data_IF_841695669674
#
_entry.id   IF_841695669674
#
_cell.length_a   1.000
_cell.length_b   1.000
_cell.length_c   1.000
_cell.angle_alpha   90.00
_cell.angle_beta   90.00
_cell.angle_gamma   90.00
#
_symmetry.space_group_name_H-M   'P 1'
#
loop_
_entity.id
_entity.type
_entity.pdbx_description
1 polymer ?
#
# COMPACT_ATOMS: atom_id res chain seq x y z
N UNK A 1 -11.33 8.73 6.17
CA UNK A 1 -12.98 8.87 6.60
C UNK A 1 -13.77 8.45 4.84
N UNK A 2 -14.68 7.99 4.94
CA UNK A 2 -15.89 8.08 3.87
C UNK A 2 -16.50 8.84 3.69
N UNK A 3 -16.94 9.94 2.54
CA UNK A 3 -17.70 10.73 2.24
C UNK A 3 -19.11 10.35 1.90
N UNK A 4 -20.16 10.44 2.14
CA UNK A 4 -21.55 10.10 1.90
C UNK A 4 -22.19 11.02 0.72
N UNK A 5 -21.36 11.46 -0.13
CA UNK A 5 -21.60 11.99 -1.44
C UNK A 5 -22.08 13.97 -1.64
N UNK A 6 -22.34 13.85 -0.24
CA UNK A 6 -22.82 15.38 0.63
C UNK A 6 -21.75 16.06 1.11
N UNK A 7 -20.79 15.43 0.96
CA UNK A 7 -19.83 15.76 1.91
C UNK A 7 -19.24 15.72 3.37
N UNK A 8 -19.53 15.07 3.85
CA UNK A 8 -19.97 14.80 5.23
C UNK A 8 -19.19 13.75 5.17
N UNK A 9 -17.94 13.23 6.06
CA UNK A 9 -16.76 12.64 6.13
C UNK A 9 -17.15 11.58 8.16
N UNK A 10 -16.98 10.42 7.34
CA UNK A 10 -17.25 9.69 8.71
C UNK A 10 -16.03 8.86 8.83
N UNK A 11 -15.63 8.83 10.12
CA UNK A 11 -14.15 7.88 9.79
C UNK A 11 -14.65 6.32 10.48
N UNK A 12 -14.09 5.22 9.22
CA UNK A 12 -13.91 4.20 9.62
C UNK A 12 -12.90 3.69 10.20
N UNK A 13 -13.31 3.47 11.39
CA UNK A 13 -12.15 2.86 12.55
C UNK A 13 -12.15 1.18 12.64
N UNK A 14 -12.69 0.58 12.11
CA UNK A 14 -12.56 -0.85 12.23
C UNK A 14 -11.69 -1.81 10.58
N UNK A 15 -10.32 -0.37 10.18
CA UNK A 15 -9.37 -0.69 9.31
C UNK A 15 -8.46 -1.73 10.07
N UNK A 16 -8.07 -2.88 9.30
CA UNK A 16 -6.96 -3.39 9.30
C UNK A 16 -5.50 -2.52 9.24
N UNK A 17 -5.32 -1.60 8.74
CA UNK A 17 -4.24 -0.60 8.06
C UNK A 17 -3.36 -0.15 9.69
N UNK A 18 -1.93 -0.22 9.06
CA UNK A 18 -1.33 0.31 10.32
C UNK A 18 -0.78 1.33 10.01
N UNK A 19 -0.35 1.71 11.24
CA UNK A 19 0.42 3.31 11.29
C UNK A 19 2.38 2.84 10.63
N UNK A 20 2.16 4.06 9.84
CA UNK A 20 3.31 4.12 9.27
C UNK A 20 4.16 5.19 9.02
N UNK A 21 5.42 5.50 9.22
CA UNK A 21 6.11 6.66 9.10
C UNK A 21 6.93 6.76 7.70
N UNK A 22 7.62 7.34 6.73
CA UNK A 22 8.22 8.02 5.49
C UNK A 22 7.42 6.93 5.00
N UNK A 23 5.88 7.22 4.84
CA UNK A 23 4.86 5.90 4.16
C UNK A 23 4.43 6.80 2.33
N UNK A 24 4.21 5.64 1.86
CA UNK A 24 3.20 6.24 0.30
C UNK A 24 2.36 5.07 0.37
N UNK A 25 1.03 5.61 -0.36
CA UNK A 25 0.09 4.51 -0.55
C UNK A 25 -0.31 4.56 -1.96
N UNK A 26 -0.65 3.54 -2.38
CA UNK A 26 -0.83 3.84 -3.65
C UNK A 26 -2.64 2.43 -3.73
N UNK A 27 -3.29 2.83 -4.72
CA UNK A 27 -5.40 2.42 -4.62
C UNK A 27 -4.62 2.11 -6.50
N UNK A 28 -4.86 0.91 -6.21
CA UNK A 28 -5.54 -0.13 -7.67
C UNK A 28 -6.16 -1.01 -7.40
N UNK A 29 -6.88 -2.11 -8.56
CA UNK A 29 -7.87 -3.02 -8.31
C UNK A 29 -6.71 -4.19 -9.17
N UNK A 30 -5.54 -4.79 -7.67
CA UNK A 30 -4.85 -5.25 -8.04
C UNK A 30 -4.78 -6.97 -8.32
N UNK A 31 -6.45 -7.21 -8.04
CA UNK A 31 -6.95 -8.84 -8.23
C UNK A 31 -7.80 -9.07 -9.19
N UNK A 32 -8.10 -7.83 -9.89
CA UNK A 32 -8.72 -7.71 -10.91
C UNK A 32 -10.74 -8.46 -10.81
N UNK A 33 -11.38 -7.80 -9.26
CA UNK A 33 -12.30 -8.00 -8.74
C UNK A 33 -13.61 -6.76 -9.74
N UNK A 34 -12.97 -5.88 -9.72
CA UNK A 34 -13.24 -4.32 -9.70
C UNK A 34 -13.12 -3.24 -8.51
N UNK A 35 -12.91 -3.86 -7.38
CA UNK A 35 -12.89 -3.15 -6.38
C UNK A 35 -11.44 -2.49 -6.41
N UNK A 36 -11.20 -1.29 -5.71
CA UNK A 36 -10.12 -0.71 -5.61
C UNK A 36 -9.06 -1.44 -3.98
N UNK A 37 -8.36 -1.90 -4.36
CA UNK A 37 -7.14 -2.64 -3.37
C UNK A 37 -6.31 -1.28 -2.41
N UNK A 38 -5.31 -1.57 -1.28
CA UNK A 38 -4.57 -0.51 -0.61
C UNK A 38 -3.55 -0.88 -0.73
N UNK A 39 -2.44 -0.92 -1.70
CA UNK A 39 -0.84 -0.72 -0.96
C UNK A 39 -0.25 0.68 -0.26
N UNK A 40 -0.06 0.23 1.37
CA UNK A 40 1.03 0.96 1.78
C UNK A 40 2.10 0.19 2.16
N UNK A 41 3.42 1.48 2.01
CA UNK A 41 4.79 0.92 1.96
C UNK A 41 5.46 2.31 2.98
N UNK A 42 6.53 1.70 3.82
CA UNK A 42 6.89 2.69 4.65
C UNK A 42 7.95 2.17 6.20
N UNK A 43 7.93 2.70 7.26
CA UNK A 43 8.35 2.02 8.14
C UNK A 43 7.51 2.10 9.39
N UNK A 44 7.37 0.95 9.82
CA UNK A 44 6.93 0.20 11.22
C UNK A 44 7.99 0.64 12.12
N UNK A 45 7.34 1.00 13.38
CA UNK A 45 7.45 0.98 14.64
C UNK A 45 8.48 -0.02 15.63
N UNK A 46 9.53 -1.08 15.62
CA UNK A 46 9.52 -2.15 16.47
C UNK A 46 10.12 -1.65 17.68
N UNK A 47 9.68 -2.72 18.53
CA UNK A 47 10.05 -2.47 20.07
C UNK A 47 11.91 -2.19 20.33
N UNK A 48 12.60 -2.34 19.32
CA UNK A 48 13.86 -1.49 19.59
C UNK A 48 13.90 -0.27 19.06
N UNK A 49 13.15 0.50 18.77
CA UNK A 49 13.10 1.85 18.43
C UNK A 49 13.63 2.37 17.32
N UNK A 50 13.82 0.66 16.23
CA UNK A 50 14.69 0.67 14.95
C UNK A 50 13.29 0.83 14.32
N UNK A 51 13.08 1.63 13.09
CA UNK A 51 12.08 1.63 12.19
C UNK A 51 12.46 0.49 10.74
N UNK A 52 11.49 -0.38 10.83
CA UNK A 52 11.60 -1.67 9.85
C UNK A 52 11.18 -0.82 8.62
N UNK A 53 11.39 -0.85 7.94
CA UNK A 53 10.55 -1.10 6.57
C UNK A 53 9.41 -2.34 6.49
N UNK A 54 8.68 -2.35 5.84
CA UNK A 54 7.65 -2.80 5.44
C UNK A 54 6.53 -2.49 4.35
N UNK A 55 5.77 -4.01 3.26
CA UNK A 55 4.98 -3.51 2.52
C UNK A 55 3.92 -4.27 2.75
N UNK A 56 2.78 -3.63 2.93
CA UNK A 56 1.30 -4.49 2.76
C UNK A 56 0.23 -4.23 2.32
N UNK A 57 -0.39 -4.85 1.29
CA UNK A 57 -1.11 -5.29 0.60
C UNK A 57 -2.44 -5.38 0.92
N UNK A 58 -3.96 -4.79 0.83
CA UNK A 58 -5.26 -5.05 1.80
C UNK A 58 -5.82 -5.13 0.93
N UNK A 59 -6.59 -6.31 0.11
CA UNK A 59 -7.99 -6.40 -0.34
C UNK A 59 -9.18 -6.32 0.13
N UNK A 60 -9.81 -5.27 -1.26
CA UNK A 60 -11.11 -4.69 -0.50
C UNK A 60 -11.95 -6.26 -1.47
N UNK A 61 -13.42 -5.83 -0.45
CA UNK A 61 -14.35 -6.68 -0.65
C UNK A 61 -15.37 -6.31 -1.50
N UNK A 62 -15.42 -5.22 -2.27
CA UNK A 62 -15.89 -4.30 -2.75
C UNK A 62 -17.02 -3.51 -1.84
N UNK A 63 -16.92 -3.85 -0.54
CA UNK A 63 -18.20 -3.28 0.56
C UNK A 63 -16.87 -2.23 1.31
N UNK A 64 -16.09 -2.46 1.24
CA UNK A 64 -14.86 -1.11 1.96
C UNK A 64 -14.29 -2.56 3.19
N UNK A 65 -14.73 -3.60 2.86
CA UNK A 65 -14.25 -4.38 4.43
C UNK A 65 -12.88 -4.64 3.45
N UNK A 66 -11.74 -4.38 3.95
CA UNK A 66 -10.42 -4.77 3.96
C UNK A 66 -9.70 -6.14 4.60
N UNK A 67 -8.73 -7.01 3.80
CA UNK A 67 -8.14 -8.15 4.35
C UNK A 67 -6.44 -7.88 3.78
N UNK A 68 -5.69 -8.03 4.95
CA UNK A 68 -4.47 -8.51 4.71
C UNK A 68 -4.14 -9.29 3.54
N UNK A 69 -3.41 -9.29 2.70
CA UNK A 69 -2.80 -10.47 1.76
C UNK A 69 -1.01 -10.85 2.35
N UNK A 70 -1.57 -11.98 2.58
CA UNK A 70 -0.14 -12.29 3.05
C UNK A 70 1.03 -13.04 2.09
N UNK A 71 2.39 -11.73 2.58
CA UNK A 71 3.39 -12.07 2.12
C UNK A 71 3.31 -11.72 1.12
N UNK A 72 2.95 -10.12 0.42
CA UNK A 72 2.88 -9.88 -0.57
C UNK A 72 4.74 -9.94 -1.21
N UNK A 73 4.56 -9.73 -2.66
CA UNK A 73 6.05 -10.45 -3.11
C UNK A 73 6.67 -9.05 -3.33
N UNK A 74 6.35 -7.61 -2.87
CA UNK A 74 7.08 -6.35 -2.76
C UNK A 74 8.03 -5.99 -2.34
N UNK A 75 9.15 -5.15 -2.14
CA UNK A 75 9.98 -5.05 -1.62
C UNK A 75 9.89 -4.22 -0.73
N UNK A 76 10.04 -4.50 0.62
CA UNK A 76 9.83 -3.26 1.60
C UNK A 76 10.94 -2.40 1.82
N UNK A 77 10.47 -0.82 1.60
CA UNK A 77 11.08 0.33 1.43
C UNK A 77 10.61 1.25 2.43
N UNK A 78 11.66 2.10 3.07
CA UNK A 78 11.24 3.21 3.48
C UNK A 78 11.31 4.51 2.50
N UNK A 79 11.25 5.73 3.42
CA UNK A 79 10.87 7.19 2.02
C UNK A 79 10.59 6.76 1.13
N UNK A 80 9.04 6.19 1.11
CA UNK A 80 8.69 5.31 -0.47
C UNK A 80 8.46 6.13 -1.32
N UNK A 81 7.77 5.92 -2.81
CA UNK A 81 7.28 6.31 -3.39
C UNK A 81 6.68 5.12 -4.35
N UNK A 82 5.32 4.99 -4.35
CA UNK A 82 4.69 4.24 -5.24
C UNK A 82 3.73 4.61 -6.36
N UNK A 83 3.43 3.83 -7.57
CA UNK A 83 3.11 4.41 -8.54
C UNK A 83 2.22 3.13 -9.22
N UNK A 84 0.95 3.01 -9.48
CA UNK A 84 0.35 1.94 -10.47
C UNK A 84 0.24 2.45 -12.13
N UNK A 85 0.21 1.53 -12.93
CA UNK A 85 -0.14 1.67 -14.27
C UNK A 85 0.46 0.68 -15.29
N UNK A 86 -0.74 0.30 -16.43
CA UNK A 86 -0.38 -1.00 -17.25
C UNK A 86 0.46 -0.10 -17.68
N UNK A 87 1.29 -0.78 -17.65
CA UNK A 87 3.19 -0.13 -18.55
C UNK A 87 3.23 -1.69 -19.59
N UNK A 88 2.75 -2.43 -19.57
CA UNK A 88 2.93 -3.73 -20.15
C UNK A 88 2.43 -3.60 -21.18
N UNK A 89 0.95 -3.17 -20.73
CA UNK A 89 -0.38 -3.29 -22.43
C UNK A 89 -1.03 -4.64 -22.16
N UNK A 90 -1.12 -5.46 -20.98
CA UNK A 90 -2.33 -6.49 -20.98
C UNK A 90 -3.34 -6.07 -19.93
N UNK A 91 -3.47 -5.35 -19.63
CA UNK A 91 -4.77 -4.62 -19.27
C UNK A 91 -4.78 -4.52 -17.24
N UNK A 92 -3.68 -5.41 -16.96
CA UNK A 92 -3.33 -5.49 -15.14
C UNK A 92 -2.36 -4.33 -15.15
N UNK A 93 -3.07 -3.88 -13.96
CA UNK A 93 -1.81 -2.82 -13.67
C UNK A 93 -0.28 -3.44 -12.61
N UNK A 94 0.83 -2.75 -13.72
CA UNK A 94 1.62 -3.00 -12.83
C UNK A 94 2.01 -1.78 -11.77
N UNK A 95 3.43 -2.13 -10.93
CA UNK A 95 4.01 -1.42 -10.37
C UNK A 95 5.00 -0.89 -9.79
N UNK A 96 5.32 0.70 -9.69
CA UNK A 96 6.54 0.74 -9.40
C UNK A 96 6.38 1.47 -7.88
N UNK A 97 7.85 0.92 -7.42
CA UNK A 97 8.47 1.23 -6.63
C UNK A 97 9.48 1.82 -6.00
N UNK A 98 9.97 2.84 -5.05
CA UNK A 98 10.90 3.75 -4.95
C UNK A 98 10.99 3.78 -3.80
N UNK A 99 12.63 3.86 -3.21
CA UNK A 99 12.72 4.05 -1.79
C UNK A 99 13.90 3.54 -1.20
N UNK A 100 13.87 3.45 0.08
CA UNK A 100 15.11 2.86 0.77
C UNK A 100 14.90 1.25 1.50
N UNK A 101 16.24 0.67 1.32
CA UNK A 101 16.13 -0.72 1.86
C UNK A 101 16.43 -0.36 3.51
N UNK A 102 16.88 -1.66 4.43
CA UNK A 102 17.17 -1.41 5.51
C UNK A 102 18.59 -1.04 5.86
N UNK A 103 19.10 -1.14 5.11
CA UNK A 103 20.72 -0.85 4.77
C UNK A 103 20.74 0.48 4.50
N UNK A 104 19.54 1.53 4.00
CA UNK A 104 19.56 3.11 3.71
C UNK A 104 20.69 2.83 1.90
N UNK A 105 20.81 1.57 1.42
CA UNK A 105 20.49 1.87 -0.12
C UNK A 105 19.32 2.17 -1.10
N UNK A 106 19.63 3.15 -1.67
CA UNK A 106 17.98 3.32 -2.78
C UNK A 106 18.21 1.91 -3.57
N UNK A 107 16.88 2.17 -4.01
CA UNK A 107 16.22 0.82 -5.06
C UNK A 107 14.84 1.52 -5.45
N UNK A 108 15.29 1.05 -6.61
CA UNK A 108 13.60 0.89 -7.63
C UNK A 108 13.44 -0.54 -8.62
N UNK A 109 12.11 -0.87 -8.23
CA UNK A 109 11.64 -1.75 -8.39
C UNK A 109 10.02 -1.67 -9.41
N UNK A 110 10.15 -1.84 -10.64
CA UNK A 110 8.89 -2.21 -11.12
C UNK A 110 8.66 -4.07 -11.64
N UNK A 111 7.09 -4.15 -10.92
CA UNK A 111 6.51 -5.60 -11.09
C UNK A 111 5.74 -6.01 -11.60
#
# INVERSE_FOLDING_TARGET
YLNDGAGHFSEKTDTPFIDLARSSVAISDVNGDGSDDVLTIGAAHSWFLIMHPIAKLYLNDGEGNFSEMQAPPFVEVDESSIAFSDVNGDGAADLLITGSVLDYSPITRLY
#
